data_IF_118771520080
#
_entry.id   IF_118771520080
#
_cell.length_a   1.000
_cell.length_b   1.000
_cell.length_c   1.000
_cell.angle_alpha   90.00
_cell.angle_beta   90.00
_cell.angle_gamma   90.00
#
_symmetry.space_group_name_H-M   'P 1'
#
loop_
_entity.id
_entity.type
_entity.pdbx_description
1 polymer ?
#
# COMPACT_ATOMS: atom_id res chain seq x y z
N UNK A 1 4.20 27.95 2.77
CA UNK A 1 5.26 27.24 4.01
C UNK A 1 4.92 26.41 3.78
N UNK A 2 6.00 25.23 4.45
CA UNK A 2 5.76 23.99 5.09
C UNK A 2 4.90 24.31 6.12
N UNK A 3 3.93 23.44 6.52
CA UNK A 3 3.15 23.26 7.39
C UNK A 3 4.15 22.44 8.16
N UNK A 4 4.29 22.33 9.55
CA UNK A 4 5.77 21.89 10.83
C UNK A 4 5.29 20.20 10.34
N UNK A 5 4.37 19.63 10.10
CA UNK A 5 4.40 18.17 9.90
C UNK A 5 3.87 18.01 8.48
N UNK A 6 4.68 17.91 7.67
CA UNK A 6 4.32 17.88 5.99
C UNK A 6 5.64 16.74 5.63
N UNK A 7 5.31 15.77 4.76
CA UNK A 7 6.32 15.02 4.46
C UNK A 7 6.04 14.78 3.09
N UNK A 8 6.76 14.16 1.74
CA UNK A 8 6.75 13.87 0.83
C UNK A 8 6.78 12.39 0.74
N UNK A 9 5.59 11.64 0.46
CA UNK A 9 6.34 10.19 0.22
C UNK A 9 6.18 10.17 -1.58
N UNK A 10 7.25 9.23 -2.04
CA UNK A 10 7.62 9.11 -3.20
C UNK A 10 6.57 8.02 -3.87
N UNK A 11 7.32 7.84 -5.20
CA UNK A 11 6.63 6.70 -6.37
C UNK A 11 6.72 5.05 -5.59
N UNK A 12 5.57 4.16 -5.27
CA UNK A 12 6.36 3.01 -4.36
C UNK A 12 6.34 2.75 -3.13
N UNK A 13 6.32 3.84 -2.42
CA UNK A 13 5.81 3.65 -0.88
C UNK A 13 4.12 3.13 -1.11
N UNK A 14 4.10 2.45 0.38
CA UNK A 14 2.77 2.65 0.64
C UNK A 14 2.45 2.28 1.98
N UNK A 15 1.65 2.79 2.90
CA UNK A 15 0.88 3.13 3.68
C UNK A 15 -0.68 2.38 4.02
N UNK A 16 -0.12 1.56 5.58
CA UNK A 16 -1.53 0.56 5.67
C UNK A 16 -2.68 1.34 6.17
N UNK A 17 -3.57 1.23 5.45
CA UNK A 17 -5.25 2.23 5.56
C UNK A 17 -5.73 1.50 6.84
N UNK A 18 -6.24 2.69 7.54
CA UNK A 18 -7.73 2.35 8.52
C UNK A 18 -8.01 3.55 7.98
N UNK A 19 -9.53 3.63 8.52
CA UNK A 19 -10.37 4.65 9.00
C UNK A 19 -10.96 5.33 10.22
N UNK A 20 -10.92 4.07 11.34
CA UNK A 20 -10.99 4.20 12.43
C UNK A 20 -10.45 3.78 13.75
N UNK A 21 -9.97 2.39 12.80
CA UNK A 21 -8.93 2.05 14.31
C UNK A 21 -7.77 1.52 13.78
N UNK A 22 -6.75 2.26 14.05
CA UNK A 22 -5.60 2.02 13.20
C UNK A 22 -4.54 0.88 14.41
N UNK A 23 -5.08 -0.48 15.34
CA UNK A 23 -4.46 -1.54 15.55
C UNK A 23 -4.08 -2.34 14.90
N UNK A 24 -4.66 -2.93 13.64
CA UNK A 24 -4.28 -3.65 12.32
C UNK A 24 -2.77 -3.18 11.39
N UNK A 25 -3.07 -1.54 10.98
CA UNK A 25 -2.27 -0.66 10.11
C UNK A 25 -1.03 -0.73 11.22
N UNK A 26 -0.74 -0.51 12.76
CA UNK A 26 0.42 -0.78 13.41
C UNK A 26 1.01 -2.33 13.73
N UNK A 27 0.10 -2.86 13.82
CA UNK A 27 0.33 -4.62 13.61
C UNK A 27 1.32 -4.79 12.77
N UNK A 28 0.50 -4.37 11.58
CA UNK A 28 1.08 -5.45 10.05
C UNK A 28 1.96 -4.30 9.95
N UNK A 29 2.47 -3.30 10.03
CA UNK A 29 3.71 -2.34 10.01
C UNK A 29 4.68 -2.78 10.88
N UNK A 30 4.51 -3.35 11.94
CA UNK A 30 5.32 -4.38 12.53
C UNK A 30 6.26 -5.16 11.82
N UNK A 31 5.07 -6.04 11.99
CA UNK A 31 5.46 -7.41 10.97
C UNK A 31 5.85 -7.78 9.69
N UNK A 32 5.87 -6.35 8.77
CA UNK A 32 6.16 -6.21 7.59
C UNK A 32 7.49 -5.73 8.08
N UNK A 33 8.15 -4.99 8.89
CA UNK A 33 9.42 -4.87 9.32
C UNK A 33 9.98 -5.78 9.86
N UNK A 34 9.13 -6.51 10.52
CA UNK A 34 10.44 -7.65 11.50
C UNK A 34 10.43 -8.79 9.91
N UNK A 35 9.89 -8.99 9.27
CA UNK A 35 9.96 -10.09 7.76
C UNK A 35 10.78 -9.03 7.09
N UNK A 36 10.69 -7.88 6.55
CA UNK A 36 11.82 -7.41 5.98
C UNK A 36 13.17 -7.70 6.47
N UNK A 37 13.03 -7.36 7.98
CA UNK A 37 14.85 -7.42 8.53
C UNK A 37 15.75 -8.44 8.54
N UNK A 38 14.37 -9.47 9.41
CA UNK A 38 14.66 -10.90 9.83
C UNK A 38 14.25 -12.55 8.95
N UNK A 39 13.90 -12.11 7.87
CA UNK A 39 13.43 -12.81 6.78
C UNK A 39 13.74 -13.13 5.71
N UNK A 40 13.23 -11.80 5.45
CA UNK A 40 13.50 -11.69 3.63
C UNK A 40 15.03 -10.72 3.68
N UNK A 41 15.61 -9.96 4.79
CA UNK A 41 17.01 -9.71 4.45
C UNK A 41 17.39 -8.76 3.41
N UNK A 42 16.31 -7.66 3.37
CA UNK A 42 16.17 -6.91 2.60
C UNK A 42 17.02 -5.33 3.11
N UNK A 43 16.89 -5.12 4.76
CA UNK A 43 17.79 -4.24 4.91
C UNK A 43 18.87 -4.26 5.55
N UNK A 44 19.83 -3.10 5.24
CA UNK A 44 21.47 -3.29 5.66
C UNK A 44 22.07 -3.20 6.94
N UNK A 45 21.63 -4.25 7.49
CA UNK A 45 21.92 -4.82 9.14
C UNK A 45 23.13 -3.44 9.87
N UNK A 46 23.96 -3.42 8.93
CA UNK A 46 25.21 -2.54 9.73
C UNK A 46 24.79 -1.20 9.60
N UNK A 47 23.48 -0.69 9.38
CA UNK A 47 22.97 0.75 9.20
C UNK A 47 21.70 0.58 10.10
N UNK A 48 21.14 1.72 11.43
CA UNK A 48 20.25 1.44 12.18
C UNK A 48 18.91 1.46 11.05
N UNK A 49 18.33 -0.20 11.81
CA UNK A 49 16.92 -1.30 10.96
C UNK A 49 16.54 -0.18 12.08
N UNK A 50 16.20 0.44 13.21
CA UNK A 50 14.98 0.32 14.23
C UNK A 50 13.94 0.74 13.36
N UNK A 51 12.68 0.33 14.03
CA UNK A 51 11.06 0.64 13.72
C UNK A 51 10.83 2.08 13.73
N UNK A 52 10.27 3.13 13.02
CA UNK A 52 9.75 4.36 13.96
C UNK A 52 8.29 4.64 13.15
N UNK A 53 7.25 4.28 13.63
CA UNK A 53 6.04 4.24 12.97
C UNK A 53 5.54 6.30 12.83
N UNK A 54 4.99 6.57 11.47
CA UNK A 54 4.11 7.94 11.60
C UNK A 54 2.64 6.97 11.00
N UNK A 55 2.00 8.21 11.92
CA UNK A 55 0.28 8.00 11.80
C UNK A 55 0.70 9.24 10.55
N UNK A 56 -0.31 9.31 9.12
CA UNK A 56 -0.55 9.56 8.72
C UNK A 56 -1.46 9.86 7.74
N UNK A 57 -1.93 11.22 7.43
CA UNK A 57 -3.19 11.72 6.48
C UNK A 57 -2.82 11.89 4.90
N UNK A 58 -3.56 11.63 4.38
CA UNK A 58 -3.35 11.89 2.76
C UNK A 58 -4.47 12.29 2.24
N UNK A 59 -4.22 13.83 1.64
CA UNK A 59 -5.20 14.28 1.37
C UNK A 59 -5.19 14.73 -0.31
N UNK A 60 -6.17 13.63 -0.96
CA UNK A 60 -6.50 13.19 -2.28
C UNK A 60 -7.99 13.50 -3.07
N UNK A 61 -7.84 14.27 -4.34
CA UNK A 61 -9.24 14.27 -4.69
C UNK A 61 -9.60 12.87 -4.89
N UNK A 62 -10.81 12.54 -4.86
CA UNK A 62 -11.43 10.97 -4.67
C UNK A 62 -11.31 11.08 -6.61
N UNK A 63 -10.94 10.96 -7.30
CA UNK A 63 -10.82 11.11 -8.72
C UNK A 63 -9.91 10.45 -8.94
N UNK A 64 -8.68 10.96 -8.03
CA UNK A 64 -6.97 10.47 -8.41
C UNK A 64 -7.16 9.26 -7.18
N UNK A 65 -7.61 8.97 -6.93
CA UNK A 65 -7.70 7.48 -5.63
C UNK A 65 -8.33 6.57 -6.75
N UNK A 66 -7.67 5.66 -6.83
CA UNK A 66 -7.79 4.10 -7.58
C UNK A 66 -8.35 3.09 -6.31
N UNK A 67 -9.78 2.95 -6.36
CA UNK A 67 -10.09 2.38 -4.97
C UNK A 67 -10.65 0.81 -5.35
N UNK A 68 -9.50 -0.06 -5.50
CA UNK A 68 -10.26 -1.70 -5.65
C UNK A 68 -10.21 -2.75 -4.41
N UNK A 69 -10.99 -1.66 -3.07
CA UNK A 69 -11.46 -1.91 -2.46
C UNK A 69 -13.05 -0.94 -2.30
N UNK A 70 -13.24 -0.47 -2.22
CA UNK A 70 -14.64 0.32 -2.46
C UNK A 70 -15.37 0.20 -3.60
N UNK A 71 -14.76 0.16 -4.86
CA UNK A 71 -15.27 0.11 -5.94
C UNK A 71 -15.33 -1.77 -6.23
N UNK A 72 -16.43 -2.52 -6.07
CA UNK A 72 -16.53 -3.71 -5.79
C UNK A 72 -16.25 -4.06 -7.60
N UNK A 73 -17.05 -3.40 -8.95
CA UNK A 73 -16.81 -3.18 -10.37
C UNK A 73 -15.29 -2.66 -10.60
N UNK A 74 -14.40 -2.41 -10.34
CA UNK A 74 -12.94 -2.15 -10.53
C UNK A 74 -12.56 -3.51 -10.69
N UNK A 75 -12.66 -4.21 -9.14
CA UNK A 75 -12.03 -5.31 -7.91
C UNK A 75 -12.89 -6.75 -9.17
N UNK A 76 -13.62 -6.58 -9.45
CA UNK A 76 -14.05 -7.74 -10.55
C UNK A 76 -13.98 -7.80 -11.92
N UNK A 77 -13.84 -6.60 -12.48
CA UNK A 77 -12.83 -6.25 -13.91
C UNK A 77 -11.75 -6.54 -14.12
N UNK A 78 -10.81 -6.17 -12.84
CA UNK A 78 -9.34 -6.73 -12.68
C UNK A 78 -9.44 -8.71 -12.48
N UNK A 79 -10.44 -9.12 -11.49
CA UNK A 79 -10.08 -10.62 -11.35
C UNK A 79 -10.73 -10.85 -13.05
N UNK A 80 -11.68 -10.67 -13.69
CA UNK A 80 -11.86 -10.83 -15.21
C UNK A 80 -10.50 -11.15 -16.27
N UNK A 81 -10.17 -9.63 -15.85
CA UNK A 81 -8.96 -9.42 -16.84
C UNK A 81 -7.44 -10.80 -16.20
N UNK A 82 -7.65 -11.35 -15.01
CA UNK A 82 -6.74 -12.07 -14.91
C UNK A 82 -6.98 -12.81 -13.92
N UNK A 83 -7.87 -13.86 -14.09
CA UNK A 83 -8.57 -15.27 -12.87
C UNK A 83 -7.26 -15.60 -11.89
N UNK A 84 -8.16 -15.79 -10.88
CA UNK A 84 -7.13 -16.85 -9.56
C UNK A 84 -6.73 -17.70 -10.13
N UNK A 85 -5.52 -18.33 -9.80
CA UNK A 85 -4.99 -19.85 -9.53
C UNK A 85 -3.87 -19.82 -10.65
N UNK A 86 -3.55 -19.03 -11.18
CA UNK A 86 -3.12 -18.89 -12.63
C UNK A 86 -1.78 -18.43 -12.04
N UNK A 87 -1.54 -17.46 -11.56
CA UNK A 87 -0.10 -16.90 -11.32
C UNK A 87 0.31 -16.70 -9.68
N UNK A 88 1.26 -16.50 -9.63
CA UNK A 88 2.42 -16.18 -8.85
C UNK A 88 2.15 -14.32 -7.85
N UNK A 89 2.75 -14.38 -7.02
CA UNK A 89 2.36 -12.93 -6.25
C UNK A 89 3.27 -12.00 -7.13
N UNK A 90 4.64 -12.46 -7.55
CA UNK A 90 5.53 -11.76 -8.55
C UNK A 90 4.75 -11.30 -9.39
N UNK A 91 4.08 -12.32 -10.44
CA UNK A 91 3.20 -12.04 -11.50
C UNK A 91 1.96 -11.34 -11.62
N UNK A 92 1.51 -11.32 -10.07
CA UNK A 92 0.24 -9.97 -9.23
C UNK A 92 0.61 -9.13 -9.60
N UNK A 93 1.67 -8.12 -8.85
CA UNK A 93 1.93 -6.72 -8.69
C UNK A 93 1.85 -6.25 -10.23
N UNK A 94 2.81 -7.08 -11.33
CA UNK A 94 3.38 -6.99 -12.40
C UNK A 94 1.79 -6.43 -13.59
N UNK A 95 1.23 -7.68 -13.61
CA UNK A 95 -0.29 -7.35 -13.86
C UNK A 95 -1.25 -6.30 -13.52
N UNK A 96 -1.05 -6.33 -11.95
CA UNK A 96 -2.25 -4.94 -11.71
C UNK A 96 -1.21 -3.36 -12.04
N UNK A 97 -0.01 -3.79 -12.18
CA UNK A 97 0.24 -2.53 -12.56
C UNK A 97 0.06 -2.07 -14.31
N UNK A 98 -0.03 -3.40 -15.16
CA UNK A 98 0.04 -3.13 -16.41
C UNK A 98 -2.06 -3.22 -16.62
N UNK A 99 -2.89 -3.60 -15.67
CA UNK A 99 -3.98 -3.25 -15.45
C UNK A 99 -4.23 -1.66 -15.64
N UNK A 100 -3.78 -1.06 -14.41
CA UNK A 100 -3.93 0.25 -13.87
C UNK A 100 -3.39 1.62 -15.32
N UNK A 101 -2.25 0.61 -15.73
CA UNK A 101 -1.84 1.51 -17.00
C UNK A 101 -2.84 1.29 -18.35
N UNK A 102 -4.00 0.24 -18.33
CA UNK A 102 -4.56 0.45 -19.75
C UNK A 102 -5.56 1.37 -19.29
N UNK A 103 -6.12 1.14 -18.04
CA UNK A 103 -7.13 1.97 -17.52
C UNK A 103 -7.00 3.39 -17.44
N UNK A 104 -5.82 3.33 -16.91
CA UNK A 104 -5.78 5.56 -17.22
C UNK A 104 -5.63 5.65 -18.80
N UNK A 105 -5.12 5.01 -19.68
CA UNK A 105 -5.13 5.29 -20.92
C UNK A 105 -6.16 5.45 -21.68
N UNK A 106 -7.87 4.33 -20.92
CA UNK A 106 -8.77 4.31 -21.62
C UNK A 106 -9.63 5.08 -21.58
N UNK A 107 -9.43 5.79 -19.70
CA UNK A 107 -10.16 6.91 -19.02
C UNK A 107 -9.44 8.50 -19.47
N UNK A 108 -8.14 8.04 -19.97
CA UNK A 108 -7.46 9.76 -20.25
C UNK A 108 -7.10 10.49 -18.75
N UNK A 109 -7.31 9.31 -17.97
CA UNK A 109 -7.38 9.92 -15.91
C UNK A 109 -5.85 8.79 -15.47
N UNK A 110 -5.11 10.04 -14.72
CA UNK A 110 -4.46 9.39 -14.00
C UNK A 110 -4.40 9.64 -12.54
N UNK A 111 -4.25 8.23 -12.00
CA UNK A 111 -4.49 7.94 -10.85
C UNK A 111 -3.02 8.38 -9.59
N UNK A 112 -3.24 8.96 -8.33
CA UNK A 112 -2.35 9.33 -7.65
C UNK A 112 -1.53 8.18 -6.71
N UNK A 113 -2.97 7.49 -6.19
CA UNK A 113 -2.66 6.53 -5.27
C UNK A 113 -3.86 5.46 -5.51
N UNK A 114 -3.45 4.48 -5.27
CA UNK A 114 -3.94 3.27 -5.57
C UNK A 114 -4.70 2.52 -4.33
N UNK A 115 -6.03 2.53 -3.77
CA UNK A 115 -6.47 1.73 -2.29
C UNK A 115 -6.88 0.34 -2.76
N UNK A 116 -5.73 -0.68 -2.06
CA UNK A 116 -6.19 -2.19 -2.01
C UNK A 116 -5.22 -3.04 -0.94
N UNK A 117 -6.35 -4.02 -1.59
CA UNK A 117 -5.70 -5.14 -0.04
C UNK A 117 -4.36 -5.86 -0.06
N UNK A 118 -3.47 -5.69 0.71
CA UNK A 118 -2.52 -6.31 0.59
C UNK A 118 -2.15 -7.32 1.38
N UNK A 119 -1.41 -8.18 1.41
CA UNK A 119 -0.96 -9.01 2.27
C UNK A 119 0.81 -9.32 2.77
N UNK A 120 1.04 -9.40 3.61
CA UNK A 120 2.76 -9.95 4.20
C UNK A 120 3.65 -11.33 3.10
N UNK A 121 4.34 -11.14 2.81
CA UNK A 121 4.29 -12.50 1.95
C UNK A 121 5.15 -13.51 2.98
N UNK A 122 4.94 -15.05 2.57
CA UNK A 122 5.20 -15.83 3.39
C UNK A 122 4.72 -15.72 4.69
N UNK A 123 3.09 -14.79 5.16
CA UNK A 123 2.36 -15.29 6.32
C UNK A 123 0.86 -16.31 5.57
N UNK A 124 1.12 -16.89 4.48
CA UNK A 124 0.21 -17.52 3.39
C UNK A 124 -0.75 -18.90 4.28
N UNK A 125 -0.45 -19.12 5.97
CA UNK A 125 -0.58 -20.00 6.05
C UNK A 125 -1.19 -19.99 7.38
N UNK A 126 -1.91 -19.16 7.97
CA UNK A 126 -2.77 -18.60 9.16
C UNK A 126 -4.42 -17.94 8.46
N UNK A 127 -5.25 -18.20 8.53
CA UNK A 127 -6.84 -17.85 8.12
C UNK A 127 -6.62 -16.24 8.32
N UNK A 128 -5.46 -15.76 8.90
CA UNK A 128 -5.03 -14.32 8.83
C UNK A 128 -4.03 -13.80 7.74
N UNK A 129 -3.91 -14.26 6.90
CA UNK A 129 -3.11 -13.66 5.19
C UNK A 129 -3.73 -12.84 4.85
N UNK A 130 -4.08 -11.56 5.60
CA UNK A 130 -5.15 -11.33 5.65
C UNK A 130 -6.07 -9.48 4.55
N UNK A 131 -5.15 -9.50 3.76
CA UNK A 131 -5.29 -8.96 2.55
C UNK A 131 -5.89 -7.48 3.19
N UNK A 132 -5.08 -6.66 3.69
CA UNK A 132 -5.67 -5.49 4.28
C UNK A 132 -5.57 -4.17 3.63
N UNK A 133 -6.59 -3.13 3.53
CA UNK A 133 -5.79 -2.15 3.04
C UNK A 133 -5.22 -1.23 3.17
N UNK A 134 -4.18 -0.98 2.03
CA UNK A 134 -3.56 -0.47 2.27
C UNK A 134 -3.75 0.57 0.86
N UNK A 135 -2.79 1.89 1.28
CA UNK A 135 -2.41 2.90 -0.14
C UNK A 135 -1.37 2.78 -0.41
N UNK A 136 -1.33 3.09 -1.73
CA UNK A 136 -0.08 2.70 -2.73
C UNK A 136 0.08 3.54 -3.60
N UNK A 137 1.33 4.22 -3.59
CA UNK A 137 2.00 5.84 -3.46
C UNK A 137 2.28 5.39 -5.21
N UNK A 138 1.44 6.18 -6.51
CA UNK A 138 1.77 6.07 -7.70
C UNK A 138 2.69 7.13 -8.21
N UNK A 139 2.52 8.33 -7.69
CA UNK A 139 2.94 9.91 -8.22
C UNK A 139 3.19 10.78 -6.61
N UNK A 140 4.52 11.02 -6.73
CA UNK A 140 4.85 11.50 -5.25
C UNK A 140 3.58 12.93 -4.70
N UNK A 141 3.70 12.16 -3.66
CA UNK A 141 2.48 13.41 -3.03
C UNK A 141 3.04 13.77 -1.68
N UNK A 142 2.23 14.84 -1.24
CA UNK A 142 2.45 15.62 0.60
C UNK A 142 1.50 14.68 1.30
N UNK A 143 2.59 14.53 2.01
CA UNK A 143 1.58 13.91 3.50
C UNK A 143 1.79 14.38 4.49
N UNK A 144 0.72 14.29 5.60
CA UNK A 144 0.29 14.98 6.70
C UNK A 144 0.84 14.35 8.03
N UNK A 145 1.77 14.65 8.57
CA UNK A 145 2.32 13.67 9.95
C UNK A 145 1.57 14.02 10.81
N UNK A 146 0.60 13.04 11.40
CA UNK A 146 -0.34 13.50 12.21
C UNK A 146 0.50 13.43 13.52
N UNK A 147 1.39 11.76 13.90
CA UNK A 147 2.17 11.90 15.36
C UNK A 147 3.60 11.02 14.64
N UNK A 148 4.32 10.73 15.39
CA UNK A 148 5.36 9.99 15.78
C UNK A 148 5.06 9.26 16.82
N UNK A 149 5.29 7.87 16.47
CA UNK A 149 4.91 6.54 17.06
C UNK A 149 6.07 6.02 17.73
N UNK A 150 7.17 6.52 18.85
CA UNK A 150 8.24 5.75 19.07
C UNK A 150 7.57 4.94 19.79
N UNK A 151 8.42 3.28 19.14
CA UNK A 151 8.01 2.00 19.71
C UNK A 151 9.46 1.43 20.55
#
# INVERSE_FOLDING_TARGET
MPQENSGKAGSGLYFWNYESNRKNALELSKQWWDFALNKANIYDRKQDCSLVQFDCEIHIPEEELLDFVGDIALYEAFLDAYPIGLYDEATYGAKLDDFINILERVSNQQFTVCRMNLSVPNLRKVPFANAFPAFIIKKPIDIFIKECLNS
#
